data_IF_421446310114
#
_entry.id   IF_421446310114
#
_cell.length_a   1.000
_cell.length_b   1.000
_cell.length_c   1.000
_cell.angle_alpha   90.00
_cell.angle_beta   90.00
_cell.angle_gamma   90.00
#
_symmetry.space_group_name_H-M   'P 1'
#
loop_
_entity.id
_entity.type
_entity.pdbx_description
1 polymer ?
#
# COMPACT_ATOMS: atom_id res chain seq x y z
N UNK A 1 7.55 -17.60 14.65
CA UNK A 1 6.97 -18.11 13.06
C UNK A 1 8.21 -17.50 12.18
N UNK A 2 8.63 -17.98 11.32
CA UNK A 2 9.41 -17.63 10.63
C UNK A 2 9.30 -16.70 9.75
N UNK A 3 9.15 -15.16 9.16
CA UNK A 3 8.46 -14.75 7.83
C UNK A 3 9.46 -14.14 7.43
N UNK A 4 8.62 -14.08 5.73
CA UNK A 4 9.70 -13.52 5.08
C UNK A 4 8.85 -12.16 4.88
N UNK A 5 9.64 -10.98 4.26
CA UNK A 5 8.44 -9.54 4.04
C UNK A 5 9.32 -9.23 2.90
N UNK A 6 8.96 -9.24 1.83
CA UNK A 6 9.58 -9.05 0.52
C UNK A 6 8.99 -7.42 0.53
N UNK A 7 9.79 -6.77 0.04
CA UNK A 7 10.13 -5.01 -0.45
C UNK A 7 9.83 -4.76 1.37
N UNK A 8 10.74 -5.40 2.40
CA UNK A 8 10.91 -4.58 3.37
C UNK A 8 11.53 -3.46 4.06
N UNK A 9 12.44 -2.73 2.60
CA UNK A 9 13.14 -1.44 3.05
C UNK A 9 11.74 -0.15 2.49
N UNK A 10 10.60 -1.17 2.17
CA UNK A 10 10.01 0.06 1.14
C UNK A 10 8.86 0.55 2.85
N UNK A 11 7.57 1.54 2.34
CA UNK A 11 7.31 2.71 3.39
C UNK A 11 6.36 1.70 4.59
N UNK A 12 5.65 0.21 3.82
CA UNK A 12 4.55 -0.41 4.74
C UNK A 12 5.56 -1.52 5.07
N UNK A 13 6.60 -2.35 4.09
CA UNK A 13 7.36 -3.37 4.57
C UNK A 13 8.61 -3.00 5.77
N UNK A 14 9.10 -1.80 6.30
CA UNK A 14 9.62 -1.31 7.04
C UNK A 14 9.40 -1.05 8.93
N UNK A 15 8.62 -0.63 8.52
CA UNK A 15 7.61 -1.01 10.02
C UNK A 15 7.33 -2.52 10.42
N UNK A 16 6.40 -2.93 9.13
CA UNK A 16 6.12 -4.10 9.55
C UNK A 16 6.52 -5.33 10.07
N UNK A 17 8.30 -5.11 9.59
CA UNK A 17 9.32 -5.93 10.08
C UNK A 17 9.91 -5.83 11.16
N UNK A 18 9.72 -4.59 11.39
CA UNK A 18 9.72 -4.12 13.13
C UNK A 18 9.11 -4.52 14.12
N UNK A 19 7.65 -4.62 13.89
CA UNK A 19 6.65 -4.49 14.68
C UNK A 19 6.78 -6.12 14.76
N UNK A 20 6.85 -7.30 13.79
CA UNK A 20 6.48 -8.39 13.56
C UNK A 20 7.63 -9.26 14.66
N UNK A 21 8.75 -8.47 13.95
CA UNK A 21 10.01 -8.94 14.90
C UNK A 21 10.07 -8.20 16.70
N UNK A 22 9.36 -7.50 16.81
CA UNK A 22 9.09 -6.75 18.12
C UNK A 22 8.33 -7.76 19.07
N UNK A 23 7.36 -8.65 18.33
CA UNK A 23 6.53 -9.41 18.99
C UNK A 23 7.35 -11.25 18.66
N UNK A 24 8.17 -10.91 18.50
CA UNK A 24 9.25 -12.39 18.86
C UNK A 24 9.25 -13.53 17.70
N UNK A 25 8.70 -12.75 16.44
CA UNK A 25 9.02 -13.02 14.72
C UNK A 25 10.65 -13.02 14.66
N UNK A 26 10.72 -14.37 14.02
CA UNK A 26 12.49 -14.65 13.12
C UNK A 26 11.06 -13.82 12.10
N UNK A 27 12.36 -12.71 11.70
CA UNK A 27 11.96 -11.79 10.04
C UNK A 27 13.50 -12.25 9.36
N UNK A 28 13.25 -12.26 8.34
CA UNK A 28 14.16 -11.77 7.10
C UNK A 28 13.08 -11.00 5.89
N UNK A 29 14.25 -10.24 5.64
CA UNK A 29 13.52 -8.82 4.59
C UNK A 29 14.54 -8.94 3.36
N UNK A 30 13.55 -9.48 2.33
CA UNK A 30 13.99 -9.44 0.81
C UNK A 30 13.99 -8.19 0.19
N UNK A 31 14.58 -7.22 -0.56
CA UNK A 31 14.29 -6.51 -0.95
C UNK A 31 15.28 -6.14 -2.12
N UNK A 32 15.33 -5.65 -3.54
CA UNK A 32 15.53 -5.22 -5.11
C UNK A 32 16.46 -4.13 -4.73
N UNK A 33 15.97 -3.18 -3.80
CA UNK A 33 16.16 -1.74 -4.10
C UNK A 33 15.53 -0.69 -4.66
N UNK A 34 14.71 -1.21 -5.89
CA UNK A 34 14.05 -0.54 -6.85
C UNK A 34 13.31 0.64 -6.34
N UNK A 35 12.61 0.72 -5.13
CA UNK A 35 12.37 1.81 -4.43
C UNK A 35 13.50 2.94 -4.40
N UNK A 36 13.99 3.09 -4.26
CA UNK A 36 15.31 3.71 -3.96
C UNK A 36 16.04 4.03 -5.00
N UNK A 37 16.28 3.03 -6.56
CA UNK A 37 16.43 3.41 -7.29
C UNK A 37 15.81 4.16 -8.49
N UNK A 38 14.19 4.65 -8.29
CA UNK A 38 13.21 4.81 -8.86
C UNK A 38 13.63 6.19 -7.96
N UNK A 39 13.86 6.66 -6.63
CA UNK A 39 14.17 8.00 -6.29
C UNK A 39 15.14 8.22 -6.87
N UNK A 40 16.51 7.92 -7.45
CA UNK A 40 17.62 8.34 -8.37
C UNK A 40 16.49 8.95 -9.79
N UNK A 41 16.02 7.56 -10.39
CA UNK A 41 15.67 8.33 -11.61
C UNK A 41 14.68 9.55 -11.60
N UNK A 42 13.96 9.32 -10.37
CA UNK A 42 12.90 10.76 -10.59
C UNK A 42 13.93 11.94 -10.18
N UNK A 43 14.85 12.12 -9.55
CA UNK A 43 15.86 12.92 -8.70
C UNK A 43 14.71 13.62 -7.59
N UNK A 44 14.54 12.90 -6.81
CA UNK A 44 13.37 12.98 -5.90
C UNK A 44 14.78 11.92 -4.65
N UNK A 45 13.64 12.50 -3.06
CA UNK A 45 14.75 11.70 -1.85
C UNK A 45 13.39 11.75 -0.99
N UNK A 46 13.33 10.35 -0.56
CA UNK A 46 12.15 10.79 0.70
C UNK A 46 12.56 12.21 1.77
N UNK A 47 11.32 12.79 2.36
CA UNK A 47 11.66 13.83 3.34
C UNK A 47 12.35 13.50 4.40
N UNK A 48 12.35 12.63 4.88
CA UNK A 48 12.88 11.89 6.05
C UNK A 48 14.33 11.00 5.45
N UNK A 49 15.36 11.20 6.20
CA UNK A 49 16.44 10.29 5.51
C UNK A 49 16.30 9.20 5.84
N UNK A 50 16.56 8.23 5.21
CA UNK A 50 16.28 6.58 5.19
C UNK A 50 17.89 6.24 4.95
N UNK A 51 18.34 5.77 6.12
CA UNK A 51 19.78 5.04 6.45
C UNK A 51 19.70 3.38 5.39
N UNK A 52 21.22 3.46 5.39
CA UNK A 52 21.46 1.81 4.80
C UNK A 52 20.46 0.75 5.33
N UNK A 53 20.15 -0.28 4.76
CA UNK A 53 19.16 -1.19 5.47
C UNK A 53 20.12 -2.13 7.02
N UNK A 54 21.32 -2.51 6.21
CA UNK A 54 22.79 -2.71 7.26
C UNK A 54 22.43 -1.63 8.44
N UNK A 55 22.83 -0.54 8.28
CA UNK A 55 22.51 0.53 9.56
C UNK A 55 21.08 0.13 10.22
N UNK A 56 19.96 0.38 9.61
CA UNK A 56 18.73 0.07 9.93
C UNK A 56 18.41 -1.26 11.11
N UNK A 57 19.33 -2.34 10.29
CA UNK A 57 18.69 -3.51 11.30
C UNK A 57 20.17 -3.72 12.22
N UNK A 58 21.32 -2.99 12.33
CA UNK A 58 22.33 -2.99 13.33
C UNK A 58 21.42 -2.43 14.42
N UNK A 59 20.79 -0.75 14.18
CA UNK A 59 20.20 -0.29 15.01
C UNK A 59 18.92 -0.94 16.04
N UNK A 60 18.53 -1.59 14.88
CA UNK A 60 17.16 -2.56 15.73
C UNK A 60 17.65 -3.37 16.57
N UNK A 61 19.05 -3.71 16.23
CA UNK A 61 19.48 -5.03 16.91
C UNK A 61 19.97 -4.27 18.74
N UNK A 62 20.48 -3.08 18.39
CA UNK A 62 21.41 -2.56 19.59
C UNK A 62 20.31 -2.19 20.29
N UNK A 63 18.82 -1.73 20.09
CA UNK A 63 18.07 -1.37 20.86
C UNK A 63 16.92 -2.40 21.51
N UNK A 64 16.70 -3.51 20.38
CA UNK A 64 15.60 -4.22 21.05
C UNK A 64 16.28 -5.67 21.68
N UNK A 65 17.02 -5.88 21.27
CA UNK A 65 18.11 -7.36 20.96
C UNK A 65 17.92 -8.09 20.28
N UNK A 66 17.13 -7.86 18.79
CA UNK A 66 16.28 -8.78 18.05
C UNK A 66 16.42 -8.51 16.82
N UNK A 67 17.06 -9.80 15.87
CA UNK A 67 17.69 -9.70 14.89
C UNK A 67 16.65 -10.01 13.87
N UNK A 68 16.95 -9.24 12.75
CA UNK A 68 16.38 -9.23 11.11
C UNK A 68 17.51 -9.49 10.30
N UNK A 69 17.33 -10.56 9.65
CA UNK A 69 17.97 -11.01 8.65
C UNK A 69 17.67 -10.20 7.08
N UNK A 70 18.74 -9.89 6.82
CA UNK A 70 18.27 -9.65 5.19
C UNK A 70 18.97 -10.01 3.93
N UNK A 71 17.86 -10.16 3.00
CA UNK A 71 18.73 -10.83 1.32
C UNK A 71 18.23 -9.65 0.66
N UNK A 72 19.11 -9.77 0.00
CA UNK A 72 18.98 -8.59 -1.66
C UNK A 72 18.82 -9.84 -2.28
N UNK A 73 17.44 -9.49 -3.36
CA UNK A 73 16.82 -10.30 -4.16
C UNK A 73 15.41 -9.21 -4.88
N UNK A 74 15.83 -9.63 -6.35
CA UNK A 74 14.92 -9.22 -7.12
C UNK A 74 13.31 -10.52 -7.61
N UNK A 75 12.84 -10.54 -6.88
CA UNK A 75 12.04 -11.69 -6.71
C UNK A 75 11.34 -11.71 -8.49
N UNK A 76 11.20 -10.39 -8.93
CA UNK A 76 10.82 -11.16 -10.36
C UNK A 76 11.22 -11.05 -11.53
N UNK A 77 12.21 -11.22 -11.39
CA UNK A 77 13.39 -11.61 -12.17
C UNK A 77 14.13 -13.13 -12.05
N UNK A 78 14.40 -13.48 -10.73
CA UNK A 78 15.39 -14.18 -9.55
C UNK A 78 14.30 -15.46 -9.32
N UNK A 79 13.52 -15.93 -10.24
CA UNK A 79 12.65 -17.26 -9.64
C UNK A 79 13.21 -18.48 -9.04
N UNK A 80 14.58 -18.92 -9.70
CA UNK A 80 15.82 -19.93 -8.95
C UNK A 80 16.28 -19.48 -7.06
N UNK A 81 16.34 -17.84 -7.43
CA UNK A 81 17.04 -17.68 -5.75
C UNK A 81 15.81 -17.55 -5.00
N UNK A 82 14.48 -17.12 -5.59
CA UNK A 82 13.52 -17.07 -4.22
C UNK A 82 13.25 -18.70 -3.96
N UNK A 83 13.29 -19.56 -5.20
CA UNK A 83 12.66 -20.69 -4.62
C UNK A 83 13.92 -21.70 -3.72
N UNK A 84 15.24 -21.51 -4.01
CA UNK A 84 16.17 -21.56 -3.04
C UNK A 84 15.99 -20.97 -1.90
N UNK A 85 15.73 -19.33 -1.69
CA UNK A 85 15.40 -18.90 -0.22
C UNK A 85 14.13 -19.34 0.34
N UNK A 86 13.00 -20.33 -0.36
CA UNK A 86 12.18 -20.97 0.91
C UNK A 86 12.64 -22.27 1.01
N UNK A 87 13.55 -22.56 0.42
CA UNK A 87 13.79 -24.13 0.44
C UNK A 87 15.21 -23.98 2.30
N UNK A 88 15.98 -22.86 1.82
CA UNK A 88 16.84 -22.46 3.17
C UNK A 88 15.67 -22.41 4.15
N UNK A 89 15.21 -21.00 4.03
CA UNK A 89 14.50 -20.39 5.17
C UNK A 89 13.62 -21.02 6.05
N UNK A 90 12.71 -21.67 4.82
CA UNK A 90 11.52 -22.54 5.32
C UNK A 90 10.35 -21.94 6.14
N UNK A 91 9.95 -20.33 5.28
CA UNK A 91 9.45 -19.55 6.43
C UNK A 91 7.92 -19.85 6.33
N UNK A 92 7.28 -19.91 7.55
CA UNK A 92 5.46 -19.97 7.89
C UNK A 92 4.74 -19.33 7.53
N UNK A 93 5.13 -17.76 7.18
CA UNK A 93 4.44 -17.07 6.30
C UNK A 93 5.56 -15.78 5.61
N UNK A 94 4.71 -15.13 4.15
CA UNK A 94 5.43 -14.64 3.34
C UNK A 94 4.57 -13.02 3.42
N UNK A 95 4.63 -12.28 4.02
CA UNK A 95 4.35 -10.71 3.25
C UNK A 95 4.94 -9.91 2.06
N UNK A 96 3.78 -9.96 1.03
CA UNK A 96 4.97 -9.57 0.00
C UNK A 96 4.45 -8.18 -0.35
N UNK A 97 5.33 -7.04 -0.34
CA UNK A 97 4.92 -5.60 -0.46
C UNK A 97 5.98 -5.25 -1.61
N UNK A 98 6.63 -5.93 -2.13
CA UNK A 98 7.45 -6.12 -3.17
C UNK A 98 6.78 -5.77 -4.80
N UNK A 99 6.24 -4.80 -4.71
CA UNK A 99 5.51 -3.84 -5.93
C UNK A 99 5.80 -3.23 -6.21
N UNK A 100 5.77 -2.07 -7.36
CA UNK A 100 5.15 -0.68 -8.05
C UNK A 100 3.76 -0.37 -7.47
N UNK A 101 4.26 0.46 -6.18
CA UNK A 101 2.67 0.97 -5.68
C UNK A 101 2.20 1.98 -6.21
N UNK A 102 2.42 2.90 -6.94
CA UNK A 102 1.69 4.01 -7.41
C UNK A 102 0.88 3.91 -8.52
N UNK A 103 -0.01 4.40 -8.59
CA UNK A 103 -0.76 4.59 -9.72
C UNK A 103 -0.45 5.80 -10.11
N UNK A 104 0.06 7.01 -9.91
CA UNK A 104 0.47 8.43 -10.71
C UNK A 104 1.78 7.26 -11.39
N UNK A 105 3.00 7.08 -11.11
CA UNK A 105 3.92 6.30 -11.64
C UNK A 105 3.76 5.37 -12.60
N UNK A 106 3.13 4.48 -12.48
CA UNK A 106 2.23 3.57 -13.27
C UNK A 106 1.56 4.33 -14.67
N UNK A 107 1.24 5.81 -15.01
CA UNK A 107 0.87 5.93 -15.77
C UNK A 107 1.28 7.21 -16.35
N UNK A 108 2.36 7.35 -16.15
CA UNK A 108 3.79 8.25 -16.59
C UNK A 108 3.95 8.60 -18.14
N UNK A 109 4.53 7.26 -18.19
CA UNK A 109 4.86 7.21 -19.70
C UNK A 109 5.52 5.40 -20.00
N UNK A 110 5.26 5.28 -21.81
CA UNK A 110 5.08 3.83 -21.47
C UNK A 110 6.05 3.18 -20.93
N UNK A 111 7.36 3.41 -20.40
CA UNK A 111 8.28 2.59 -19.58
C UNK A 111 7.94 2.55 -18.61
N UNK A 112 7.20 3.06 -17.71
CA UNK A 112 6.91 3.11 -16.56
C UNK A 112 5.73 2.04 -16.27
N UNK A 113 4.73 1.83 -17.28
CA UNK A 113 3.23 1.38 -17.63
C UNK A 113 4.04 -0.28 -17.80
N UNK A 114 4.84 -0.51 -18.58
CA UNK A 114 5.16 -1.67 -19.10
C UNK A 114 6.60 -2.47 -17.56
N UNK A 115 7.13 -1.19 -16.93
CA UNK A 115 8.07 -1.28 -15.88
C UNK A 115 6.96 -2.24 -14.50
N UNK A 116 5.46 -1.70 -14.21
CA UNK A 116 4.72 -1.57 -13.33
C UNK A 116 4.02 -3.25 -13.71
N UNK A 117 3.64 -3.17 -15.28
CA UNK A 117 2.68 -4.69 -15.14
C UNK A 117 3.77 -5.96 -15.27
N UNK A 118 4.69 -6.10 -15.64
CA UNK A 118 6.38 -6.82 -15.55
C UNK A 118 6.74 -7.06 -13.67
N UNK A 119 7.02 -6.16 -13.43
CA UNK A 119 7.54 -6.13 -12.09
C UNK A 119 6.31 -7.31 -11.27
N UNK A 120 5.12 -6.49 -11.03
CA UNK A 120 4.28 -6.85 -10.41
C UNK A 120 3.61 -8.15 -10.59
N UNK A 121 3.08 -8.15 -11.80
CA UNK A 121 2.66 -9.94 -12.13
C UNK A 121 3.53 -10.76 -11.69
N UNK A 122 4.86 -10.48 -12.33
CA UNK A 122 6.35 -11.41 -12.71
C UNK A 122 6.47 -11.55 -10.73
N UNK A 123 6.35 -10.87 -9.79
CA UNK A 123 6.74 -10.97 -8.58
C UNK A 123 5.60 -11.57 -7.99
N UNK A 124 4.34 -11.09 -7.63
CA UNK A 124 3.40 -12.52 -7.50
C UNK A 124 3.02 -13.41 -7.62
N UNK A 125 3.15 -13.64 -9.46
CA UNK A 125 3.06 -15.71 -9.78
C UNK A 125 4.53 -16.07 -9.29
N UNK A 126 5.64 -15.52 -9.33
CA UNK A 126 6.91 -16.42 -8.96
C UNK A 126 6.94 -16.44 -7.14
N UNK A 127 6.16 -15.60 -7.01
CA UNK A 127 5.96 -16.74 -5.13
C UNK A 127 4.90 -17.65 -4.87
N UNK A 128 3.91 -17.77 -5.93
CA UNK A 128 2.97 -18.32 -6.10
C UNK A 128 3.24 -20.25 -6.75
N UNK A 129 4.26 -19.69 -7.51
CA UNK A 129 4.74 -21.32 -8.08
C UNK A 129 6.22 -21.46 -7.27
N UNK A 130 6.98 -20.64 -6.66
CA UNK A 130 7.44 -21.03 -5.80
C UNK A 130 7.26 -21.40 -4.08
N UNK A 131 5.85 -21.13 -3.73
CA UNK A 131 5.06 -21.74 -2.84
C UNK A 131 5.16 -23.31 -3.11
N UNK A 132 4.25 -23.48 -3.82
CA UNK A 132 3.98 -24.94 -4.62
C UNK A 132 5.30 -25.92 -5.18
N UNK A 133 6.29 -25.50 -5.86
CA UNK A 133 7.59 -26.07 -5.86
C UNK A 133 8.18 -26.49 -4.98
N UNK A 134 7.91 -25.97 -3.73
CA UNK A 134 8.61 -25.78 -2.51
C UNK A 134 8.17 -27.30 -1.95
N UNK A 135 6.79 -27.21 -1.60
CA UNK A 135 6.47 -28.24 -1.37
C UNK A 135 5.50 -27.81 0.22
N UNK A 136 6.13 -26.50 0.99
CA UNK A 136 6.06 -25.77 2.00
C UNK A 136 4.59 -25.44 2.42
N UNK A 137 3.91 -25.46 3.23
CA UNK A 137 2.37 -24.96 3.91
C UNK A 137 2.59 -23.32 4.30
N UNK A 138 3.09 -22.21 3.26
CA UNK A 138 3.29 -21.27 3.49
C UNK A 138 2.18 -19.98 3.20
N UNK A 139 1.69 -19.30 4.38
CA UNK A 139 1.09 -18.65 4.35
C UNK A 139 1.10 -17.42 3.16
N UNK A 140 0.45 -17.05 2.22
CA UNK A 140 0.81 -15.99 1.76
C UNK A 140 -0.06 -14.55 2.16
N UNK A 141 0.24 -13.18 2.45
CA UNK A 141 -0.13 -11.90 2.59
C UNK A 141 0.05 -11.39 1.60
N UNK A 142 -0.76 -10.55 0.18
CA UNK A 142 -0.77 -10.01 0.07
C UNK A 142 -0.65 -8.22 0.04
N UNK A 143 -0.75 -6.98 -0.10
CA UNK A 143 -0.98 -6.47 -0.05
C UNK A 143 -1.47 -5.88 -0.96
N UNK A 144 -2.42 -5.93 -1.38
CA UNK A 144 -3.73 -5.41 -2.44
C UNK A 144 -3.94 -3.95 -2.20
N UNK A 145 -4.74 -3.23 -2.87
CA UNK A 145 -5.63 -1.77 -2.85
C UNK A 145 -6.97 -1.78 -3.68
N UNK A 146 -7.65 -0.96 -2.31
CA UNK A 146 -8.91 -0.63 -2.58
C UNK A 146 -9.25 -0.06 -3.70
N UNK A 147 -8.26 0.14 -4.98
CA UNK A 147 -8.32 0.59 -6.09
C UNK A 147 -8.76 -0.58 -7.23
N UNK A 148 -8.68 -1.61 -6.62
CA UNK A 148 -9.36 -3.18 -7.40
C UNK A 148 -10.96 -2.30 -7.77
N UNK A 149 -11.71 -2.25 -6.44
CA UNK A 149 -13.07 -1.89 -6.70
C UNK A 149 -13.76 -0.40 -7.74
N UNK A 150 -12.44 0.20 -7.97
CA UNK A 150 -12.75 1.65 -8.53
C UNK A 150 -13.16 2.29 -7.41
N UNK A 151 -13.58 3.29 -7.10
CA UNK A 151 -14.14 4.67 -6.28
C UNK A 151 -15.04 5.06 -6.05
N UNK A 152 -16.22 3.76 -6.65
CA UNK A 152 -17.45 4.26 -6.58
C UNK A 152 -18.78 3.00 -5.94
N UNK A 153 -19.31 3.19 -4.71
CA UNK A 153 -20.12 2.23 -4.23
C UNK A 153 -21.38 2.02 -4.87
N UNK A 154 -21.71 2.09 -5.89
CA UNK A 154 -23.00 2.58 -6.64
C UNK A 154 -24.40 2.24 -5.41
N UNK A 155 -24.17 3.08 -4.75
CA UNK A 155 -25.22 3.25 -3.61
C UNK A 155 -25.33 1.78 -2.47
N UNK A 156 -24.02 1.08 -2.72
CA UNK A 156 -24.07 -0.24 -1.63
C UNK A 156 -22.84 -0.50 -1.16
N UNK A 157 -22.79 -0.65 0.04
CA UNK A 157 -21.09 -1.08 0.62
C UNK A 157 -20.52 -1.87 -0.18
N UNK A 158 -19.53 -1.76 -0.25
CA UNK A 158 -18.58 -2.55 -0.94
C UNK A 158 -17.97 -3.74 -0.14
N UNK A 159 -18.13 -5.26 -0.39
CA UNK A 159 -18.17 -6.16 0.90
C UNK A 159 -16.44 -6.12 0.51
N UNK A 160 -15.71 -7.21 1.78
CA UNK A 160 -14.81 -7.65 2.04
C UNK A 160 -14.50 -8.64 0.74
N UNK A 161 -14.18 -8.65 -0.44
CA UNK A 161 -14.11 -8.88 -2.04
C UNK A 161 -14.71 -9.91 -2.31
N UNK A 162 -16.17 -10.52 -1.42
CA UNK A 162 -17.07 -11.05 -2.36
C UNK A 162 -18.42 -10.57 -2.14
N UNK A 163 -19.46 -10.74 -3.49
CA UNK A 163 -20.77 -10.26 -3.61
C UNK A 163 -21.37 -11.29 -3.88
N UNK A 164 -22.34 -11.91 -2.91
CA UNK A 164 -23.57 -12.36 -3.27
C UNK A 164 -24.71 -12.20 -4.22
N UNK A 165 -24.61 -12.73 -5.11
CA UNK A 165 -25.67 -12.37 -6.52
C UNK A 165 -26.71 -13.34 -6.61
N UNK A 166 -27.42 -12.61 -7.02
CA UNK A 166 -29.12 -13.50 -8.05
C UNK A 166 -28.73 -13.21 -9.63
N UNK A 167 -27.97 -14.47 -10.31
CA UNK A 167 -27.94 -14.21 -11.59
C UNK A 167 -29.61 -14.66 -11.96
N UNK A 168 -30.29 -13.74 -13.20
CA UNK A 168 -31.41 -15.01 -13.74
C UNK A 168 -30.94 -14.51 -15.18
N UNK A 169 -30.77 -16.00 -15.73
CA UNK A 169 -30.63 -16.21 -17.28
C UNK A 169 -32.17 -17.09 -17.69
N UNK A 170 -32.46 -16.48 -18.53
CA UNK A 170 -34.10 -16.71 -18.92
C UNK A 170 -35.05 -17.34 -17.58
N UNK A 171 -35.63 -18.41 -17.87
CA UNK A 171 -36.68 -18.73 -16.01
C UNK A 171 -35.89 -18.93 -14.97
N UNK A 172 -34.31 -19.66 -15.35
CA UNK A 172 -33.73 -19.74 -14.10
C UNK A 172 -32.49 -19.04 -13.59
N UNK A 173 -33.04 -18.83 -11.94
CA UNK A 173 -32.78 -18.08 -11.14
C UNK A 173 -31.59 -18.90 -10.47
N UNK A 174 -30.13 -18.03 -10.06
CA UNK A 174 -29.52 -18.79 -10.03
C UNK A 174 -28.30 -17.75 -8.61
N UNK A 175 -28.14 -18.24 -7.51
CA UNK A 175 -27.89 -17.69 -6.35
C UNK A 175 -26.42 -18.00 -6.17
N UNK A 176 -25.01 -17.19 -6.01
CA UNK A 176 -24.02 -17.44 -5.70
C UNK A 176 -23.19 -16.34 -5.28
N UNK A 177 -22.32 -16.07 -4.80
CA UNK A 177 -20.77 -15.70 -3.99
C UNK A 177 -20.02 -14.82 -5.10
N UNK A 178 -20.04 -14.08 -5.82
CA UNK A 178 -18.70 -13.70 -7.31
C UNK A 178 -17.67 -12.89 -6.36
N UNK A 179 -16.49 -13.08 -7.17
CA UNK A 179 -15.76 -11.60 -6.30
C UNK A 179 -15.86 -10.09 -7.27
N UNK A 180 -15.83 -9.10 -6.54
CA UNK A 180 -16.72 -8.19 -6.17
C UNK A 180 -16.44 -7.51 -7.49
N UNK A 181 -17.18 -7.06 -8.20
CA UNK A 181 -16.85 -6.35 -10.00
C UNK A 181 -15.36 -5.20 -9.90
N UNK A 182 -14.45 -5.65 -10.37
CA UNK A 182 -13.10 -5.25 -10.69
C UNK A 182 -13.34 -3.80 -11.62
N UNK A 183 -12.84 -2.85 -11.44
CA UNK A 183 -13.17 -1.52 -12.26
C UNK A 183 -11.38 -0.37 -11.63
N UNK A 184 -10.35 -0.95 -12.38
CA UNK A 184 -9.22 -0.65 -11.66
C UNK A 184 -8.94 0.92 -12.56
N UNK A 185 -8.76 1.89 -12.09
CA UNK A 185 -8.57 3.29 -12.29
C UNK A 185 -7.42 3.41 -13.26
N UNK A 186 -6.00 3.11 -12.88
CA UNK A 186 -4.82 2.95 -13.49
C UNK A 186 -3.86 1.16 -13.82
N UNK A 187 -3.07 1.26 -14.62
CA UNK A 187 -1.91 -0.12 -14.61
C UNK A 187 -1.45 -0.53 -13.21
N UNK A 188 -1.32 -0.05 -12.19
CA UNK A 188 -1.01 0.01 -11.12
C UNK A 188 -2.38 -0.66 -10.21
N UNK A 189 -3.22 -0.42 -10.48
CA UNK A 189 -4.80 -1.09 -10.08
C UNK A 189 -5.06 -1.90 -10.65
N UNK A 190 -4.90 -2.22 -11.94
CA UNK A 190 -5.02 -3.24 -12.80
C UNK A 190 -4.24 -4.52 -12.57
N UNK A 191 -2.73 -4.16 -12.21
CA UNK A 191 -1.72 -5.73 -12.12
C UNK A 191 -2.74 -6.08 -10.36
N UNK A 192 -2.75 -5.36 -9.58
CA UNK A 192 -3.53 -5.84 -8.42
C UNK A 192 -4.90 -6.56 -8.41
N UNK A 193 -5.90 -6.24 -9.40
CA UNK A 193 -6.96 -6.72 -10.01
C UNK A 193 -6.37 -8.35 -10.50
N UNK A 194 -5.22 -8.39 -11.83
CA UNK A 194 -4.62 -9.83 -12.03
C UNK A 194 -4.27 -10.54 -10.46
N UNK A 195 -3.70 -9.99 -9.74
CA UNK A 195 -2.87 -10.59 -8.94
C UNK A 195 -4.39 -11.58 -8.40
N UNK A 196 -5.26 -10.92 -7.79
CA UNK A 196 -6.82 -11.47 -7.58
C UNK A 196 -6.98 -12.67 -7.98
N UNK A 197 -7.30 -12.36 -9.19
CA UNK A 197 -7.08 -13.72 -10.55
C UNK A 197 -6.28 -14.74 -10.36
N UNK A 198 -4.93 -14.68 -10.13
CA UNK A 198 -3.89 -15.65 -10.04
C UNK A 198 -3.90 -16.30 -8.50
N UNK A 199 -4.24 -15.68 -7.43
CA UNK A 199 -4.83 -16.21 -5.72
C UNK A 199 -5.67 -17.08 -5.97
N UNK A 200 -7.28 -16.29 -6.59
CA UNK A 200 -8.10 -17.26 -7.07
C UNK A 200 -7.86 -18.57 -7.37
N UNK A 201 -6.92 -18.42 -8.59
CA UNK A 201 -6.98 -20.05 -9.34
C UNK A 201 -6.15 -20.72 -8.18
N UNK A 202 -4.69 -20.33 -7.47
CA UNK A 202 -3.88 -21.16 -6.81
C UNK A 202 -4.44 -21.27 -5.54
N UNK A 203 -5.44 -20.87 -4.95
CA UNK A 203 -6.10 -21.30 -3.82
C UNK A 203 -7.05 -22.33 -3.68
N UNK A 204 -7.79 -22.35 -5.24
CA UNK A 204 -8.47 -23.30 -5.78
C UNK A 204 -7.92 -24.59 -6.16
N UNK A 205 -6.45 -24.57 -6.81
CA UNK A 205 -6.12 -25.82 -7.87
C UNK A 205 -4.94 -26.07 -6.81
N UNK A 206 -4.27 -25.68 -6.17
CA UNK A 206 -3.09 -25.66 -5.18
C UNK A 206 -3.36 -25.69 -3.91
N UNK A 207 -4.41 -25.29 -3.43
CA UNK A 207 -4.93 -24.99 -1.66
C UNK A 207 -3.96 -24.16 -1.26
N UNK A 208 -3.21 -23.32 -1.76
CA UNK A 208 -2.57 -22.38 -1.10
C UNK A 208 -3.17 -21.49 -0.36
N UNK A 209 -2.92 -20.79 0.90
CA UNK A 209 -2.92 -20.09 2.01
C UNK A 209 -2.88 -18.78 1.46
N UNK A 210 -3.80 -18.05 1.04
CA UNK A 210 -3.60 -17.00 0.16
C UNK A 210 -4.75 -15.43 1.59
N UNK A 211 -4.52 -14.78 2.16
CA UNK A 211 -4.42 -13.79 2.80
C UNK A 211 -4.67 -12.30 1.65
N UNK A 212 -5.37 -11.46 1.38
CA UNK A 212 -5.55 -10.15 0.21
C UNK A 212 -6.37 -9.41 0.93
N UNK A 213 -5.02 -8.30 0.83
CA UNK A 213 -5.18 -7.42 1.88
C UNK A 213 -5.35 -5.96 0.93
N UNK A 214 -6.57 -5.46 0.68
CA UNK A 214 -7.31 -4.57 0.12
C UNK A 214 -7.16 -3.10 1.15
N UNK A 215 -5.32 -2.65 0.48
CA UNK A 215 -5.67 -1.48 1.33
C UNK A 215 -6.60 0.05 0.85
N UNK A 216 -6.37 1.12 1.99
CA UNK A 216 -6.63 2.57 1.83
C UNK A 216 -5.34 3.00 1.52
N UNK A 217 -5.69 4.60 1.27
CA UNK A 217 -3.97 5.45 1.66
C UNK A 217 -3.63 5.19 2.62
N UNK A 218 -3.00 5.02 2.95
CA UNK A 218 -1.80 5.36 4.42
C UNK A 218 -1.13 6.54 4.41
N UNK A 219 -1.94 6.99 5.33
CA UNK A 219 -1.33 8.28 6.19
C UNK A 219 -0.73 8.06 7.69
N UNK A 220 0.62 8.95 7.68
CA UNK A 220 0.75 8.71 8.99
C UNK A 220 2.72 7.87 8.39
N UNK A 221 3.60 8.67 9.41
CA UNK A 221 5.30 7.78 8.95
C UNK A 221 5.55 7.23 10.66
N UNK A 222 4.83 6.92 11.39
CA UNK A 222 5.47 6.48 12.90
C UNK A 222 4.39 5.63 12.89
N UNK A 223 5.16 4.60 13.99
CA UNK A 223 5.32 3.48 14.80
C UNK A 223 5.49 3.56 15.89
N UNK A 224 5.41 2.33 16.42
CA UNK A 224 6.20 2.28 18.09
C UNK A 224 7.37 2.09 18.14
N UNK A 225 7.91 1.18 17.13
CA UNK A 225 9.27 1.04 16.79
C UNK A 225 9.94 2.03 16.07
N UNK A 226 9.30 2.79 14.89
CA UNK A 226 9.99 3.81 14.24
C UNK A 226 10.49 4.82 14.50
N UNK A 227 10.12 5.01 16.11
CA UNK A 227 10.26 6.35 16.64
C UNK A 227 11.10 6.64 17.93
N UNK A 228 12.06 4.57 18.01
CA UNK A 228 12.85 4.85 18.62
C UNK A 228 14.42 5.39 18.57
N UNK A 229 14.46 5.20 17.24
CA UNK A 229 15.62 6.33 17.06
C UNK A 229 15.71 6.29 15.66
N UNK A 230 16.63 7.66 14.79
CA UNK A 230 16.51 8.18 13.87
C UNK A 230 17.21 7.12 12.89
N UNK A 231 17.91 6.15 13.11
CA UNK A 231 17.82 5.16 12.10
C UNK A 231 16.69 4.55 11.84
N UNK A 232 15.72 4.20 12.72
CA UNK A 232 14.75 3.46 12.45
C UNK A 232 13.47 4.47 11.79
N UNK A 233 13.58 5.49 11.02
CA UNK A 233 12.64 6.43 10.98
C UNK A 233 12.19 5.29 9.60
N UNK A 234 10.46 5.82 9.25
CA UNK A 234 10.10 5.32 8.23
C UNK A 234 10.43 6.49 6.86
N UNK A 235 10.41 6.47 5.65
CA UNK A 235 10.04 7.15 4.83
C UNK A 235 9.07 8.00 4.69
N UNK A 236 8.69 8.90 4.46
CA UNK A 236 7.80 10.08 3.91
C UNK A 236 7.93 10.94 2.58
N UNK A 237 7.31 10.38 1.29
CA UNK A 237 7.13 10.58 0.25
C UNK A 237 6.36 11.43 0.20
N UNK A 238 6.59 12.52 -0.29
CA UNK A 238 5.80 13.78 -0.65
C UNK A 238 5.23 14.43 -2.32
N UNK A 239 5.97 13.61 -3.36
CA UNK A 239 6.53 13.80 -4.30
C UNK A 239 5.13 13.77 -5.24
N UNK A 240 4.92 13.92 -6.41
CA UNK A 240 3.41 13.68 -7.36
C UNK A 240 3.60 12.76 -7.68
N UNK A 241 4.41 11.60 -7.60
CA UNK A 241 4.24 10.22 -7.83
C UNK A 241 3.84 9.52 -6.88
N UNK A 242 4.59 9.36 -5.52
CA UNK A 242 4.62 8.59 -4.15
C UNK A 242 4.18 9.16 -3.07
N UNK A 243 3.60 10.17 -3.17
CA UNK A 243 3.46 11.17 -1.91
C UNK A 243 1.89 10.92 -1.65
N UNK A 244 1.38 10.57 -0.49
CA UNK A 244 0.22 10.34 -0.09
C UNK A 244 -0.93 11.82 0.41
N UNK A 245 -1.85 12.20 -0.10
CA UNK A 245 -2.43 12.98 -0.16
C UNK A 245 -2.50 13.62 0.99
N UNK A 246 -2.54 13.05 2.51
CA UNK A 246 -2.78 13.72 3.67
C UNK A 246 -1.16 14.04 4.75
N UNK A 247 -0.37 13.44 3.61
CA UNK A 247 0.82 13.79 4.48
C UNK A 247 1.37 15.06 3.35
N UNK A 248 1.35 15.00 2.16
CA UNK A 248 1.44 16.22 1.65
C UNK A 248 0.77 17.65 1.31
N UNK A 249 -0.67 17.49 2.08
CA UNK A 249 -1.40 18.64 2.63
C UNK A 249 -0.54 19.55 3.92
N UNK A 250 0.01 18.37 4.53
CA UNK A 250 0.86 18.80 6.36
C UNK A 250 2.23 19.16 5.67
N UNK A 251 2.98 18.78 4.64
CA UNK A 251 4.70 19.30 4.30
C UNK A 251 4.05 20.71 3.35
N UNK A 252 3.07 20.09 2.51
CA UNK A 252 2.57 21.89 2.08
C UNK A 252 2.17 22.98 3.23
N UNK A 253 1.61 22.55 4.02
CA UNK A 253 1.25 23.99 5.21
C UNK A 253 2.27 24.07 6.00
N UNK A 254 3.24 23.12 6.45
CA UNK A 254 4.91 23.87 6.98
C UNK A 254 5.48 24.32 6.00
N UNK A 255 5.35 24.12 4.94
CA UNK A 255 6.40 24.81 3.62
C UNK A 255 5.84 26.36 3.24
N UNK A 256 4.47 26.75 3.75
CA UNK A 256 3.80 27.84 3.28
C UNK A 256 3.36 27.75 2.03
N UNK A 257 3.01 26.32 1.42
CA UNK A 257 2.55 26.08 -0.16
C UNK A 257 0.63 25.92 0.12
N UNK A 258 0.35 26.49 -1.24
CA UNK A 258 -1.41 26.03 -0.59
C UNK A 258 -1.01 25.04 -0.87
N UNK A 259 -2.44 24.21 0.05
CA UNK A 259 -2.86 22.66 -0.30
C UNK A 259 -3.48 22.54 -1.66
N UNK A 260 -2.97 21.74 -2.63
CA UNK A 260 -2.91 21.31 -3.76
C UNK A 260 -4.19 20.29 -3.96
N UNK A 261 -5.50 20.82 -4.03
CA UNK A 261 -6.44 19.75 -4.60
C UNK A 261 -6.85 19.73 -6.01
N UNK A 262 -7.16 18.33 -6.33
CA UNK A 262 -7.05 18.17 -7.85
C UNK A 262 -8.90 18.23 -7.69
N UNK A 263 -9.03 18.70 -8.79
CA UNK A 263 -10.35 19.21 -9.47
C UNK A 263 -11.48 19.99 -8.10
N UNK A 264 -12.75 19.08 -7.68
CA UNK A 264 -13.80 20.03 -7.01
C UNK A 264 -13.15 19.44 -5.41
N UNK A 265 -12.12 18.43 -5.59
CA UNK A 265 -11.98 17.74 -4.57
C UNK A 265 -12.88 16.58 -3.94
N UNK A 266 -14.36 16.50 -4.37
CA UNK A 266 -14.68 15.61 -4.31
C UNK A 266 -15.20 13.76 -4.38
N UNK A 267 -14.16 13.80 -4.92
CA UNK A 267 -13.35 12.23 -4.79
C UNK A 267 -13.28 11.60 -3.48
N UNK A 268 -14.00 10.76 -3.11
CA UNK A 268 -13.63 10.28 -1.74
C UNK A 268 -12.52 8.84 -1.59
N UNK A 269 -12.26 8.47 -0.86
CA UNK A 269 -11.10 7.90 -0.71
C UNK A 269 -10.81 6.96 0.34
N UNK A 270 -10.57 5.87 1.04
CA UNK A 270 -10.34 4.85 2.32
C UNK A 270 -9.10 5.22 2.91
N UNK A 271 -8.98 5.34 3.90
CA UNK A 271 -7.90 6.08 4.68
C UNK A 271 -7.64 4.97 6.17
N UNK A 272 -6.31 4.79 5.81
CA UNK A 272 -5.72 3.78 7.18
C UNK A 272 -4.59 4.16 7.55
N UNK A 273 -4.29 4.19 8.70
CA UNK A 273 -2.74 4.95 9.42
C UNK A 273 -2.14 3.93 9.66
N UNK A 274 -0.92 4.18 9.12
CA UNK A 274 0.61 3.69 9.36
C UNK A 274 0.54 2.46 10.75
N UNK A 275 0.27 2.93 11.88
CA UNK A 275 0.38 2.04 12.96
C UNK A 275 -0.94 0.87 12.83
N UNK A 276 -2.10 1.54 11.57
CA UNK A 276 -3.21 0.35 11.94
C UNK A 276 -2.62 -0.69 10.70
N UNK A 277 -1.92 -0.05 9.69
CA UNK A 277 -1.61 -0.85 8.64
C UNK A 277 -0.69 -2.36 9.20
N UNK A 278 0.17 -1.99 9.77
CA UNK A 278 0.95 -2.77 10.72
C UNK A 278 0.40 -3.80 11.42
N UNK A 279 -0.64 -3.05 12.42
CA UNK A 279 -1.90 -4.22 13.16
C UNK A 279 -2.44 -4.96 12.45
N UNK A 280 -2.64 -4.47 11.19
CA UNK A 280 -4.17 -5.35 10.40
C UNK A 280 -2.83 -6.77 9.92
N UNK A 281 -1.59 -6.34 9.78
CA UNK A 281 -0.76 -7.43 8.70
C UNK A 281 -0.21 -8.25 10.02
N UNK A 282 -0.27 -7.85 11.54
CA UNK A 282 -0.27 -8.57 12.56
C UNK A 282 -1.52 -9.44 12.59
N UNK A 283 -2.75 -9.44 12.64
CA UNK A 283 -3.79 -9.82 13.05
C UNK A 283 -4.39 -10.87 11.83
N UNK A 284 -3.41 -10.28 10.75
CA UNK A 284 -3.33 -11.24 9.28
C UNK A 284 -2.67 -12.72 9.72
N UNK A 285 -1.46 -12.24 10.22
CA UNK A 285 -0.23 -13.49 10.47
C UNK A 285 -1.01 -14.70 11.29
N UNK A 286 -1.89 -13.59 12.59
CA UNK A 286 -2.45 -14.74 13.81
C UNK A 286 -3.54 -15.38 13.31
N UNK A 287 -3.84 -15.10 12.37
CA UNK A 287 -5.00 -15.62 11.61
C UNK A 287 -5.43 -16.32 10.19
N UNK A 288 -4.28 -16.97 9.54
CA UNK A 288 -4.28 -17.72 8.24
C UNK A 288 -5.49 -18.21 7.87
N UNK A 289 -6.16 -18.78 6.81
CA UNK A 289 -7.30 -19.24 6.36
C UNK A 289 -6.71 -20.63 6.25
N UNK A 290 -7.70 -21.33 6.10
CA UNK A 290 -7.02 -22.99 5.91
C UNK A 290 -6.89 -23.27 4.62
N UNK A 291 -6.18 -24.41 4.36
CA UNK A 291 -5.55 -24.93 3.17
C UNK A 291 -7.12 -25.15 1.93
N UNK A 292 -6.98 -24.88 0.98
CA UNK A 292 -8.33 -25.22 0.23
C UNK A 292 -9.70 -24.28 0.58
N UNK A 293 -9.46 -23.37 1.42
CA UNK A 293 -10.56 -22.25 1.52
C UNK A 293 -9.91 -21.46 0.72
N UNK A 294 -10.82 -20.39 0.02
CA UNK A 294 -10.99 -19.23 -1.00
C UNK A 294 -9.98 -18.30 -0.54
N UNK A 295 -9.55 -17.73 -1.16
CA UNK A 295 -8.19 -16.42 -0.75
C UNK A 295 -9.33 -15.46 0.15
N UNK A 296 -8.70 -15.18 1.46
CA UNK A 296 -9.61 -14.31 2.62
C UNK A 296 -8.97 -12.74 1.84
N UNK A 297 -9.92 -12.12 1.71
CA UNK A 297 -9.94 -10.70 1.11
C UNK A 297 -10.64 -9.69 2.57
N UNK A 298 -9.70 -9.02 2.98
CA UNK A 298 -9.92 -7.91 3.65
C UNK A 298 -9.49 -6.80 3.53
N UNK A 299 -10.71 -5.26 3.57
CA UNK A 299 -10.65 -4.23 3.40
C UNK A 299 -9.85 -3.82 4.54
N UNK A 300 -8.63 -3.30 4.58
CA UNK A 300 -7.84 -2.69 5.16
C UNK A 300 -7.80 -0.98 5.17
N UNK A 301 -8.51 -0.25 5.91
CA UNK A 301 -9.13 1.26 6.20
C UNK A 301 -9.49 1.06 7.12
N UNK A 302 -9.93 2.17 7.44
CA UNK A 302 -10.37 2.87 8.51
C UNK A 302 -11.48 3.96 9.28
N UNK A 303 -11.64 4.55 7.55
CA UNK A 303 -12.60 5.87 7.32
C UNK A 303 -12.33 6.47 6.36
N UNK A 304 -13.36 6.76 5.56
CA UNK A 304 -13.43 7.27 4.52
C UNK A 304 -13.42 8.98 4.34
N UNK A 305 -12.99 9.45 3.76
CA UNK A 305 -12.69 11.02 3.39
C UNK A 305 -13.13 11.52 2.14
N UNK A 306 -13.53 12.73 1.86
CA UNK A 306 -13.38 13.57 0.64
C UNK A 306 -12.05 14.40 0.85
N UNK A 307 -11.20 14.02 -0.66
CA UNK A 307 -10.08 15.05 -0.61
C UNK A 307 -10.12 16.51 0.20
N UNK A 308 -11.76 17.15 -0.19
CA UNK A 308 -11.58 18.71 0.16
C UNK A 308 -11.86 18.87 1.55
N UNK A 309 -12.40 17.81 2.16
CA UNK A 309 -12.53 17.57 3.74
C UNK A 309 -11.19 17.39 4.42
N UNK A 310 -11.07 16.79 3.99
CA UNK A 310 -8.97 16.69 4.96
C UNK A 310 -8.18 17.97 4.49
N UNK A 311 -7.82 19.15 3.25
CA UNK A 311 -7.87 19.65 3.17
C UNK A 311 -8.02 20.92 4.07
N UNK A 312 -9.72 21.27 4.16
CA UNK A 312 -10.28 21.89 5.39
C UNK A 312 -9.69 21.59 6.92
N UNK A 313 -9.86 19.97 6.86
CA UNK A 313 -9.06 19.64 8.47
C UNK A 313 -7.35 20.50 8.47
N UNK A 314 -7.03 20.15 7.71
CA UNK A 314 -5.26 20.73 7.73
C UNK A 314 -5.46 22.06 7.97
N UNK A 315 -6.16 22.79 6.62
CA UNK A 315 -6.09 24.12 6.67
C UNK A 315 -6.82 24.78 8.43
N UNK A 316 -7.82 24.03 8.49
CA UNK A 316 -7.99 24.90 10.39
C UNK A 316 -7.41 24.88 11.44
N UNK A 317 -6.27 23.39 11.08
CA UNK A 317 -5.11 22.87 11.73
C UNK A 317 -3.82 24.02 11.85
N UNK A 318 -3.78 24.58 10.45
CA UNK A 318 -2.30 24.66 10.34
C UNK A 318 -2.63 26.56 9.29
N UNK A 319 -3.81 26.89 9.33
CA UNK A 319 -3.99 28.06 8.98
C UNK A 319 -3.43 28.60 7.21
N UNK A 320 -3.20 26.92 6.57
CA UNK A 320 -2.58 27.03 5.20
C UNK A 320 -4.05 27.31 4.25
N UNK A 321 -3.56 28.14 2.81
CA UNK A 321 -4.32 27.88 1.67
C UNK A 321 -4.91 27.19 1.51
N UNK A 322 -5.93 26.77 0.61
CA UNK A 322 -6.60 25.65 -0.11
C UNK A 322 -6.36 26.28 -1.63
N UNK A 323 -5.78 25.78 -2.28
CA UNK A 323 -5.75 25.57 -3.82
C UNK A 323 -6.37 24.59 -4.89
N UNK A 324 -7.24 24.56 -5.96
CA UNK A 324 -8.23 24.24 -6.25
C UNK A 324 -7.15 23.84 -7.96
N UNK A 325 -6.63 22.87 -8.10
CA UNK A 325 -5.64 22.65 -9.44
C UNK A 325 -6.34 21.50 -10.41
N UNK A 326 -6.23 21.96 -11.73
CA UNK A 326 -7.02 20.99 -12.68
C UNK A 326 -6.89 19.26 -12.18
N UNK A 327 -7.51 18.28 -12.36
CA UNK A 327 -7.11 16.68 -12.11
C UNK A 327 -6.75 16.39 -13.63
N UNK A 328 -5.39 15.35 -12.91
CA UNK A 328 -4.76 15.26 -14.08
C UNK A 328 -5.04 13.15 -14.38
N UNK A 329 -6.32 13.06 -13.26
CA UNK A 329 -6.75 11.65 -13.41
C UNK A 329 -8.03 12.03 -14.32
N UNK A 330 -8.83 10.69 -14.91
CA UNK A 330 -9.86 10.30 -15.28
C UNK A 330 -10.66 9.47 -14.78
N UNK A 331 -11.37 10.51 -13.78
CA UNK A 331 -12.49 10.09 -12.75
C UNK A 331 -13.39 11.11 -12.77
N UNK A 332 -14.43 11.08 -12.25
CA UNK A 332 -15.87 11.14 -11.49
C UNK A 332 -15.48 12.77 -10.57
N UNK A 333 -15.41 13.80 -10.90
CA UNK A 333 -15.45 14.96 -10.01
C UNK A 333 -16.23 14.60 -8.73
N UNK A 334 -17.11 14.01 -8.12
CA UNK A 334 -17.52 13.74 -7.01
C UNK A 334 -18.16 11.73 -7.03
N UNK A 335 -18.00 11.25 -5.74
CA UNK A 335 -18.08 9.85 -5.83
C UNK A 335 -18.32 9.67 -4.07
N UNK A 336 -19.03 8.22 -4.25
CA UNK A 336 -19.62 7.87 -2.69
C UNK A 336 -18.53 6.96 -2.53
N UNK A 337 -18.01 6.33 -1.18
CA UNK A 337 -17.31 5.44 -0.91
C UNK A 337 -17.54 4.74 0.29
N UNK A 338 -18.38 3.97 0.35
CA UNK A 338 -18.74 2.97 1.60
C UNK A 338 -18.68 1.41 1.30
N UNK A 339 -17.54 1.34 2.50
CA UNK A 339 -16.43 -0.06 2.72
C UNK A 339 -16.60 -0.40 3.90
N UNK A 340 -16.90 -2.26 3.50
CA UNK A 340 -17.41 -2.94 4.97
C UNK A 340 -15.50 -3.20 5.46
N UNK A 341 -14.73 -2.55 6.68
CA UNK A 341 -13.91 -3.26 7.54
C UNK A 341 -14.56 -4.19 8.41
N UNK A 342 -15.54 -5.08 8.54
CA UNK A 342 -16.09 -6.18 9.52
C UNK A 342 -14.79 -6.80 10.11
N UNK A 343 -14.49 -7.49 8.89
CA UNK A 343 -13.46 -8.43 10.21
C UNK A 343 -11.90 -8.18 10.11
N UNK A 344 -11.66 -6.87 10.23
CA UNK A 344 -10.71 -6.50 10.82
C UNK A 344 -10.98 -5.72 11.96
N UNK A 345 -12.18 -5.44 12.52
CA UNK A 345 -12.83 -4.94 13.65
C UNK A 345 -13.29 -6.48 14.51
N UNK A 346 -13.62 -7.06 14.26
CA UNK A 346 -14.23 -8.73 15.09
C UNK A 346 -12.71 -9.14 15.43
N UNK A 347 -11.36 -8.83 14.58
CA UNK A 347 -10.20 -9.39 14.94
C UNK A 347 -9.77 -8.50 16.20
N UNK A 348 -10.32 -7.77 16.84
CA UNK A 348 -9.69 -6.72 17.51
C UNK A 348 -9.05 -5.19 16.65
N UNK A 349 -9.13 -4.94 15.46
CA UNK A 349 -8.52 -4.01 15.34
C UNK A 349 -9.27 -2.98 16.34
N UNK A 350 -8.71 -1.39 17.00
CA UNK A 350 -9.04 -0.32 17.16
C UNK A 350 -8.60 0.91 16.37
N UNK A 351 -8.99 0.99 15.58
CA UNK A 351 -8.66 2.06 13.94
C UNK A 351 -8.43 3.27 14.65
N UNK A 352 -7.30 3.79 14.31
CA UNK A 352 -6.65 5.33 14.78
C UNK A 352 -7.51 6.03 13.84
N UNK A 353 -8.12 7.14 14.41
CA UNK A 353 -8.88 8.48 13.24
C UNK A 353 -8.26 9.41 13.30
N UNK A 354 -8.85 10.36 12.12
CA UNK A 354 -7.97 11.65 11.86
C UNK A 354 -7.94 12.72 13.41
N UNK A 355 -7.34 12.04 13.83
CA UNK A 355 -7.47 13.11 15.23
C UNK A 355 -6.02 14.38 15.03
N UNK A 356 -6.51 15.55 15.73
CA UNK A 356 -5.49 16.10 15.80
C UNK A 356 -3.83 16.19 16.52
N UNK A 357 -3.96 15.39 17.06
CA UNK A 357 -2.69 14.92 18.06
C UNK A 357 -1.67 14.06 16.77
N UNK A 358 -2.29 13.28 16.11
CA UNK A 358 -1.94 12.34 14.82
C UNK A 358 -1.25 13.48 13.71
N UNK A 359 -2.05 14.32 13.75
CA UNK A 359 -1.67 15.15 12.52
C UNK A 359 -0.71 16.61 12.70
N UNK A 360 -0.71 16.39 13.74
CA UNK A 360 0.32 17.35 14.63
C UNK A 360 2.00 16.39 14.33
N UNK A 361 1.85 15.49 15.09
CA UNK A 361 2.92 14.47 14.70
C UNK A 361 3.71 14.54 13.29
N UNK A 362 2.46 14.55 12.44
CA UNK A 362 3.29 14.45 10.66
C UNK A 362 3.64 15.77 10.36
N UNK A 363 2.83 17.08 11.19
CA UNK A 363 3.19 17.90 11.05
C UNK A 363 4.55 18.30 11.71
N UNK A 364 4.88 18.16 12.66
CA UNK A 364 6.24 17.69 13.44
C UNK A 364 7.48 17.05 12.54
N UNK A 365 7.11 16.29 12.20
CA UNK A 365 8.68 15.38 10.98
C UNK A 365 7.87 16.16 9.83
N UNK A 366 7.36 16.88 9.36
CA UNK A 366 7.40 17.39 8.24
C UNK A 366 8.30 19.04 8.30
N UNK A 367 8.28 19.78 9.73
CA UNK A 367 8.97 20.77 9.99
C UNK A 367 10.44 20.29 10.27
N UNK A 368 10.56 19.80 10.70
CA UNK A 368 11.98 18.78 10.96
C UNK A 368 12.73 18.82 9.93
N UNK A 369 12.29 18.45 8.78
CA UNK A 369 12.64 17.79 7.83
C UNK A 369 12.27 18.94 6.31
N UNK A 370 11.94 19.77 6.63
CA UNK A 370 11.36 20.60 5.37
C UNK A 370 12.40 20.86 4.25
N UNK A 371 13.65 21.18 4.79
CA UNK A 371 14.68 21.92 4.28
C UNK A 371 15.41 20.78 2.91
N UNK A 372 14.82 19.54 3.44
CA UNK A 372 15.20 18.40 2.01
C UNK A 372 14.10 18.48 1.45
N UNK A 373 12.72 19.27 1.20
CA UNK A 373 11.88 19.15 0.17
C UNK A 373 12.17 20.05 -0.88
N UNK A 374 12.09 19.43 -1.91
CA UNK A 374 12.05 19.97 -3.30
C UNK A 374 10.43 20.43 -3.75
N UNK A 375 10.44 21.67 -3.34
CA UNK A 375 8.87 22.15 -3.99
C UNK A 375 8.60 21.74 -5.55
N UNK A 376 9.12 21.81 -6.58
CA UNK A 376 9.05 21.97 -7.78
C UNK A 376 8.48 19.92 -8.18
N UNK A 377 8.64 19.04 -7.21
CA UNK A 377 8.43 17.46 -7.13
C UNK A 377 7.19 17.58 -6.58
N UNK A 378 6.55 18.04 -5.65
CA UNK A 378 5.41 18.05 -4.97
C UNK A 378 3.95 18.09 -5.98
N UNK A 379 3.70 19.01 -6.98
CA UNK A 379 2.55 18.86 -8.38
C UNK A 379 3.05 17.32 -8.72
N UNK A 380 1.75 16.55 -9.41
CA UNK A 380 1.79 15.13 -9.73
C UNK A 380 1.86 15.63 -11.68
N UNK A 381 3.16 14.89 -12.11
CA UNK A 381 3.17 15.14 -13.36
C UNK A 381 2.53 14.24 -13.93
N UNK A 382 2.30 13.07 -13.97
CA UNK A 382 1.39 11.68 -14.66
C UNK A 382 -0.01 12.43 -14.74
N UNK A 383 -0.49 12.39 -16.26
CA UNK A 383 -1.13 12.42 -16.78
C UNK A 383 -2.51 11.18 -17.56
N UNK A 384 -3.51 10.96 -16.89
CA UNK A 384 -4.22 9.86 -17.19
C UNK A 384 -4.24 10.04 -18.74
N UNK A 385 -4.29 10.86 -19.64
CA UNK A 385 -4.49 10.54 -21.04
C UNK A 385 -4.25 12.02 -21.73
N UNK A 386 -3.61 12.27 -22.68
CA UNK A 386 -3.84 13.42 -23.82
C UNK A 386 -4.00 14.67 -23.55
N UNK A 387 -5.36 14.10 -23.52
CA UNK A 387 -6.34 15.39 -23.95
C UNK A 387 -6.19 16.08 -22.44
N UNK A 388 -6.18 15.50 -21.15
CA UNK A 388 -5.88 16.12 -20.05
C UNK A 388 -4.61 16.73 -19.99
N UNK A 389 -3.43 16.29 -20.56
CA UNK A 389 -2.05 16.89 -20.25
C UNK A 389 -2.22 18.01 -20.83
N UNK A 390 -2.92 18.42 -22.43
CA UNK A 390 -3.00 19.12 -22.75
C UNK A 390 -3.89 20.45 -22.37
N UNK A 391 -4.66 19.68 -21.49
CA UNK A 391 -5.51 21.36 -20.97
C UNK A 391 -5.04 21.76 -19.63
N UNK A 392 -3.76 21.36 -19.61
CA UNK A 392 -3.52 21.64 -18.16
C UNK A 392 -1.77 22.22 -18.26
N UNK A 393 -1.01 21.73 -19.46
CA UNK A 393 0.06 22.98 -20.01
C UNK A 393 -0.21 24.32 -20.99
N UNK A 394 -1.69 23.95 -21.52
CA UNK A 394 -2.08 25.13 -21.99
C UNK A 394 -2.63 26.36 -21.25
#
# INVERSE_FOLDING_TARGET
MRIIVFGGDGFCGWPTALHLSNLGHEILIADNFSRRKIDIELGIESLTPIFSIYDRIKAWKEISGKEIQFRMLDIAQNYEALLQLFMEYRPDTVIHFAEQRSAPYSMKNPETKRYTVNNNIAATHNILVAITSSGLNIHLIHLGTMGVYGYTSHGMVIPEGYLPVEIQAGDTKLKQEILYPANPGSVYHMTKTLDQLLFYYYAKNDKLRITDLHQGVVWGTQTKETVLSEQLINRFDYDGDYGTVLNRFLLQAVLKYPLSVHGTGGQTRGFIHIQDTVKCLQLSVENPPQNGERVCIRNQITETHRVRDLAQIVSKLTGAEIAYIPNPRNEDKENDLDVSNACFLELGLNPHKLETSLLTEIREIAEKYKDRCDIGKIPCHSYWNKEIEKKILN
#
